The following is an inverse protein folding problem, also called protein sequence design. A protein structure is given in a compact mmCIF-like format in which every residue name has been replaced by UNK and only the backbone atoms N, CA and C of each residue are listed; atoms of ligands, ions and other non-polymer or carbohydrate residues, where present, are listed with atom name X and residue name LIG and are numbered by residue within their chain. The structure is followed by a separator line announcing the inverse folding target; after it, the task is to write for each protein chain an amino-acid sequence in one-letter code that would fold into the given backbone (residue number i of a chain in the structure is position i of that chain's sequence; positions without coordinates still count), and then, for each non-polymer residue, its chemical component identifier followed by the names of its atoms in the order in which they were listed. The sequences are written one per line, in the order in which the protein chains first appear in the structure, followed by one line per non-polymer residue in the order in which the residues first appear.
data_IF_361675268067
#
_entry.id   IF_361675268067
#
_cell.length_a   1.000
_cell.length_b   1.000
_cell.length_c   1.000
_cell.angle_alpha   90.00
_cell.angle_beta   90.00
_cell.angle_gamma   90.00
#
_symmetry.space_group_name_H-M   'P 1'
#
loop_
_entity.id
_entity.type
_entity.pdbx_description
1 polymer ?
#
# COMPACT_ATOMS: atom_id res chain seq x y z
N UNK A 1 -21.10 -3.63 -20.14
CA UNK A 1 -20.70 -3.10 -18.97
C UNK A 1 -20.49 -2.44 -19.24
N UNK A 2 -19.93 -0.78 -19.23
CA UNK A 2 -19.18 0.23 -19.29
C UNK A 2 -18.21 0.05 -17.90
N UNK A 3 -16.50 -0.58 -17.95
CA UNK A 3 -16.16 -0.31 -16.79
C UNK A 3 -16.15 1.63 -16.33
N UNK A 4 -16.77 1.58 -15.26
CA UNK A 4 -16.68 2.66 -14.38
C UNK A 4 -15.22 2.77 -14.43
N UNK A 5 -14.49 4.47 -14.96
CA UNK A 5 -13.51 4.77 -14.09
C UNK A 5 -13.26 4.82 -12.92
N UNK A 6 -11.60 4.64 -12.72
CA UNK A 6 -11.07 3.96 -10.90
C UNK A 6 -11.39 5.21 -10.36
N UNK A 7 -11.79 5.34 -9.59
CA UNK A 7 -11.37 6.73 -8.15
C UNK A 7 -10.03 6.98 -8.39
N UNK A 8 -9.99 8.46 -8.79
CA UNK A 8 -8.41 8.89 -8.54
C UNK A 8 -7.51 8.18 -7.14
N UNK A 9 -8.36 8.20 -6.33
CA UNK A 9 -7.64 7.63 -4.89
C UNK A 9 -7.38 6.26 -5.24
N UNK A 10 -8.20 5.48 -5.67
CA UNK A 10 -7.68 4.10 -6.35
C UNK A 10 -6.51 3.88 -7.40
N UNK A 11 -6.59 4.68 -8.05
CA UNK A 11 -5.46 4.81 -9.49
C UNK A 11 -4.36 4.82 -8.55
N UNK A 12 -4.32 5.95 -7.91
CA UNK A 12 -3.11 6.68 -6.70
C UNK A 12 -2.44 5.73 -6.01
N UNK A 13 -3.39 4.49 -5.44
CA UNK A 13 -3.55 3.31 -4.65
C UNK A 13 -2.48 2.02 -5.05
N UNK A 14 -3.20 2.22 -6.46
CA UNK A 14 -2.32 0.59 -7.22
C UNK A 14 -0.86 1.17 -7.64
N UNK A 15 -0.73 2.58 -8.32
CA UNK A 15 0.14 3.12 -8.71
C UNK A 15 1.70 3.08 -7.21
N UNK A 16 1.03 3.37 -5.76
CA UNK A 16 2.11 2.48 -4.97
C UNK A 16 2.15 1.24 -5.02
N UNK A 17 1.20 0.06 -5.19
CA UNK A 17 1.89 -1.10 -5.24
C UNK A 17 2.83 -1.03 -6.42
N UNK A 18 2.41 -0.54 -7.39
CA UNK A 18 3.74 -0.71 -8.78
C UNK A 18 4.70 -0.46 -8.57
N UNK A 19 4.89 0.96 -7.49
CA UNK A 19 6.19 1.26 -7.29
C UNK A 19 7.06 0.94 -6.18
N UNK A 20 6.23 0.27 -5.14
CA UNK A 20 6.42 -0.56 -3.84
C UNK A 20 6.96 -2.15 -4.99
N UNK A 21 6.86 -2.64 -5.76
CA UNK A 21 6.82 -3.87 -6.46
C UNK A 21 8.14 -3.66 -7.11
N UNK A 22 8.33 -2.73 -7.96
CA UNK A 22 9.39 -2.11 -8.84
C UNK A 22 10.65 -1.95 -7.28
N UNK A 23 10.13 -1.46 -6.48
CA UNK A 23 11.24 -1.18 -5.48
C UNK A 23 12.21 -2.67 -4.89
N UNK A 24 11.02 -3.58 -4.86
CA UNK A 24 11.65 -4.63 -4.40
C UNK A 24 12.73 -5.64 -5.02
N UNK A 25 12.02 -5.60 -6.18
CA UNK A 25 13.27 -6.04 -7.33
C UNK A 25 14.28 -5.88 -7.69
N UNK A 26 14.95 -4.21 -7.10
CA UNK A 26 15.89 -3.88 -6.86
C UNK A 26 16.77 -3.95 -5.77
N UNK A 27 16.33 -4.79 -4.76
CA UNK A 27 16.98 -4.99 -3.64
C UNK A 27 17.98 -6.19 -3.78
N UNK A 28 18.98 -6.49 -3.80
CA UNK A 28 19.79 -7.63 -3.37
C UNK A 28 19.43 -8.49 -2.56
N UNK A 29 19.42 -9.79 -3.37
CA UNK A 29 18.55 -10.82 -2.49
C UNK A 29 19.58 -11.59 -1.47
N UNK A 30 20.46 -11.16 -1.24
CA UNK A 30 21.86 -11.20 0.26
C UNK A 30 21.60 -10.35 1.38
N UNK A 31 20.85 -8.83 0.87
CA UNK A 31 20.77 -8.05 1.94
C UNK A 31 19.03 -8.12 2.82
N UNK A 32 19.27 -8.86 3.60
CA UNK A 32 18.17 -9.96 3.86
C UNK A 32 16.97 -8.72 5.18
N UNK A 33 18.07 -7.89 5.18
CA UNK A 33 17.10 -6.37 6.14
C UNK A 33 16.33 -5.66 5.29
N UNK A 34 16.77 -5.55 3.88
CA UNK A 34 16.38 -4.76 2.57
C UNK A 34 15.17 -5.59 2.58
N UNK A 35 14.98 -7.06 2.29
CA UNK A 35 14.34 -7.72 1.97
C UNK A 35 13.47 -8.14 3.01
N UNK A 36 13.35 -7.92 4.07
CA UNK A 36 12.04 -7.98 5.42
C UNK A 36 11.38 -6.69 5.24
N UNK A 37 12.29 -5.75 4.79
CA UNK A 37 11.23 -3.97 5.20
C UNK A 37 10.45 -4.61 3.93
N UNK A 38 11.18 -4.50 2.76
CA UNK A 38 10.17 -4.27 1.37
C UNK A 38 8.57 -5.33 1.36
N UNK A 39 9.26 -6.57 2.09
CA UNK A 39 7.97 -7.67 2.60
C UNK A 39 6.91 -6.95 3.26
N UNK A 40 6.97 -5.99 3.80
CA UNK A 40 6.61 -5.03 4.98
C UNK A 40 5.62 -3.98 4.17
N UNK A 41 6.54 -3.23 3.25
CA UNK A 41 6.51 -2.17 2.36
C UNK A 41 5.33 -2.97 1.29
N UNK A 42 5.15 -3.94 0.71
CA UNK A 42 4.41 -4.56 -0.17
C UNK A 42 3.25 -4.91 0.80
N UNK A 43 3.24 -5.29 2.05
CA UNK A 43 1.79 -6.07 2.78
C UNK A 43 1.00 -4.27 2.77
N UNK A 44 1.58 -3.61 3.32
CA UNK A 44 1.13 -2.41 2.74
C UNK A 44 0.37 -1.72 2.20
N UNK A 45 1.34 -1.70 0.99
CA UNK A 45 0.96 -1.30 -0.37
C UNK A 45 -0.22 -2.13 -1.12
N UNK A 46 -0.65 -3.09 -0.78
CA UNK A 46 -1.25 -3.80 -1.33
C UNK A 46 -2.69 -3.62 -0.40
N UNK A 47 -2.27 -3.63 0.91
CA UNK A 47 -3.72 -3.48 2.29
C UNK A 47 -4.61 -1.85 1.44
N UNK A 48 -3.77 -1.11 1.48
CA UNK A 48 -4.35 0.39 0.69
C UNK A 48 -5.59 0.28 -0.04
N UNK A 49 -5.36 -0.41 -1.37
CA UNK A 49 -6.38 -0.75 -2.68
C UNK A 49 -7.60 -1.72 -2.46
N UNK A 50 -7.35 -2.57 -1.19
CA UNK A 50 -8.19 -3.34 -0.92
C UNK A 50 -9.27 -2.97 -0.10
N UNK A 51 -8.70 -2.03 0.75
CA UNK A 51 -9.60 -1.33 2.17
C UNK A 51 -10.08 0.03 1.43
N UNK A 52 -9.55 0.50 0.28
CA UNK A 52 -10.50 1.59 -0.43
C UNK A 52 -11.27 1.19 -1.30
N UNK A 53 -11.49 -0.16 -1.42
CA UNK A 53 -12.53 -0.80 -2.11
C UNK A 53 -13.33 -1.37 -1.20
N UNK A 54 -13.10 -1.95 0.13
CA UNK A 54 -13.76 -2.23 0.98
C UNK A 54 -14.88 -0.94 1.74
N UNK A 55 -14.47 0.55 1.79
CA UNK A 55 -15.19 1.34 1.80
C UNK A 55 -15.88 1.88 1.02
N UNK A 56 -15.67 2.11 -0.34
CA UNK A 56 -16.64 2.41 -1.77
C UNK A 56 -17.24 1.45 -1.99
N UNK A 57 -17.10 0.14 -1.64
CA UNK A 57 -18.12 -1.08 -1.75
C UNK A 57 -19.32 -1.44 -0.62
N UNK A 58 -19.25 -0.70 0.37
CA UNK A 58 -19.82 -1.32 2.04
C UNK A 58 -21.00 0.27 1.91
N UNK A 59 -22.39 0.17 2.15
CA UNK A 59 -22.96 1.05 2.35
C UNK A 59 -23.38 1.64 4.01
N UNK A 60 -22.61 0.94 4.82
CA UNK A 60 -22.72 0.85 6.16
C UNK A 60 -21.26 1.92 6.83
N UNK A 61 -21.60 3.45 7.04
CA UNK A 61 -20.83 4.47 7.40
C UNK A 61 -19.70 4.11 8.75
N UNK A 62 -19.91 3.44 9.34
CA UNK A 62 -18.87 3.00 10.25
C UNK A 62 -18.17 1.85 9.72
N UNK A 63 -18.35 0.70 8.96
CA UNK A 63 -17.58 -0.03 7.91
C UNK A 63 -16.56 1.11 6.87
N UNK A 64 -17.47 2.33 6.93
CA UNK A 64 -16.54 3.18 5.55
C UNK A 64 -15.14 3.21 6.74
N UNK A 65 -15.51 3.84 7.60
CA UNK A 65 -14.59 4.43 8.70
C UNK A 65 -13.71 3.93 9.30
N UNK A 66 -13.88 2.41 9.45
CA UNK A 66 -12.86 1.31 9.76
C UNK A 66 -11.66 1.16 9.02
N UNK A 67 -12.21 1.11 7.38
CA UNK A 67 -11.53 0.82 6.15
C UNK A 67 -10.79 1.93 5.94
N UNK A 68 -11.27 3.25 6.18
CA UNK A 68 -10.19 4.33 6.36
C UNK A 68 -9.52 4.76 6.92
N UNK A 69 -9.58 4.26 8.31
CA UNK A 69 -8.55 3.98 9.54
C UNK A 69 -7.23 2.85 9.52
N UNK A 70 -7.92 2.30 8.56
CA UNK A 70 -6.51 0.73 7.72
C UNK A 70 -6.25 1.64 6.81
N UNK A 71 -6.49 1.84 5.70
CA UNK A 71 -6.06 2.80 4.79
C UNK A 71 -4.75 3.91 5.46
N UNK A 72 -5.30 4.83 6.40
CA UNK A 72 -3.98 5.56 6.83
C UNK A 72 -3.16 5.06 7.75
N UNK A 73 -3.31 3.94 8.45
CA UNK A 73 -2.62 3.45 9.15
C UNK A 73 -1.61 2.76 8.43
N UNK A 74 -1.90 1.62 7.54
CA UNK A 74 -1.36 0.82 6.28
C UNK A 74 -0.12 2.45 5.29
N UNK A 75 -0.78 3.42 5.03
CA UNK A 75 -0.10 4.50 4.40
C UNK A 75 1.10 4.98 5.06
N UNK A 76 0.75 5.27 6.58
CA UNK A 76 2.09 5.58 7.34
C UNK A 76 2.79 4.80 7.86
N UNK A 77 3.00 3.78 8.03
CA UNK A 77 3.36 2.65 8.21
C UNK A 77 4.82 2.31 6.80
N UNK A 78 4.08 2.26 5.54
CA UNK A 78 4.51 2.63 4.19
C UNK A 78 5.34 3.59 4.08
N UNK A 79 5.16 4.67 4.59
CA UNK A 79 6.04 5.96 4.61
C UNK A 79 7.19 5.90 6.15
N UNK A 80 7.18 5.21 6.47
CA UNK A 80 8.35 4.92 7.74
C UNK A 80 8.86 3.99 7.74
N UNK A 81 8.71 2.40 6.62
CA UNK A 81 9.39 1.84 5.98
C UNK A 81 10.25 1.95 5.07
N UNK A 82 9.43 3.07 4.22
CA UNK A 82 10.34 3.49 2.64
C UNK A 82 11.85 4.65 3.24
N UNK A 83 11.25 5.48 4.43
CA UNK A 83 12.50 6.13 5.35
C UNK A 83 12.86 5.48 5.90
N UNK A 84 12.66 4.16 6.16
CA UNK A 84 14.29 3.10 6.69
C UNK A 84 15.04 2.47 5.97
N UNK A 85 14.69 2.72 4.46
CA UNK A 85 15.39 1.85 3.35
C UNK A 85 16.93 3.00 3.32
N UNK A 86 16.99 4.37 4.05
CA UNK A 86 17.89 4.79 3.21
C UNK A 86 18.97 4.94 4.59
N UNK A 87 18.81 4.32 5.18
CA UNK A 87 19.70 4.32 6.95
C UNK A 87 20.26 3.17 6.53
N UNK A 88 20.46 2.41 5.63
CA UNK A 88 20.95 1.29 5.35
C UNK A 88 22.44 1.59 4.38
N UNK A 89 23.73 0.89 4.50
CA UNK A 89 24.51 1.25 4.66
C UNK A 89 25.56 -0.12 3.80
#
# INVERSE_FOLDING_TARGET
MKKQPQSPLMQKAMELVQLTIALEKLIPDDNEYLQTTSRFMLENAFLIPAKIAGAEGVGLYDLQMENAAIVRKAARELSVQAGSLRFEH
#
